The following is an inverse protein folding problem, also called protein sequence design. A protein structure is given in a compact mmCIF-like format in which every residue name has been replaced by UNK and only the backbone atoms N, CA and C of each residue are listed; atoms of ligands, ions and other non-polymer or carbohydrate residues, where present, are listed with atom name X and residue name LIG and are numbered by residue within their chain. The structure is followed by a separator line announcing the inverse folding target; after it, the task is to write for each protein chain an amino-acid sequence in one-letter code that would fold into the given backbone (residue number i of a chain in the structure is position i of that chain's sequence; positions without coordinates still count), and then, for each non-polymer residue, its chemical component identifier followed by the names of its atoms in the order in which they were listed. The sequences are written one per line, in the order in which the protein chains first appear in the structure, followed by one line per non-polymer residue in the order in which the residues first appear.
data_IF_853122644344
#
_entry.id   IF_853122644344
#
_cell.length_a   1.000
_cell.length_b   1.000
_cell.length_c   1.000
_cell.angle_alpha   90.00
_cell.angle_beta   90.00
_cell.angle_gamma   90.00
#
_symmetry.space_group_name_H-M   'P 1'
#
loop_
_entity.id
_entity.type
_entity.pdbx_description
1 polymer ?
#
# COMPACT_ATOMS: atom_id res chain seq x y z
N UNK A 1 15.71 -9.18 -9.68
CA UNK A 1 16.47 -8.89 -9.02
C UNK A 1 17.63 -9.25 -8.42
N UNK A 2 18.78 -8.54 -7.83
CA UNK A 2 19.78 -8.76 -6.99
C UNK A 2 20.01 -7.95 -5.65
N UNK A 3 20.00 -8.00 -4.53
CA UNK A 3 20.48 -7.72 -3.69
C UNK A 3 21.55 -8.17 -2.90
N UNK A 4 21.78 -6.97 -1.78
CA UNK A 4 22.90 -7.33 -0.75
C UNK A 4 22.10 -6.89 0.75
N UNK A 5 22.88 -7.67 1.36
CA UNK A 5 22.16 -7.92 3.08
C UNK A 5 23.41 -8.24 3.91
N UNK A 6 22.77 -7.74 5.66
CA UNK A 6 24.36 -7.82 6.01
C UNK A 6 23.93 -9.15 6.74
N UNK A 7 25.70 -9.58 7.49
CA UNK A 7 25.30 -11.17 7.53
C UNK A 7 24.45 -10.88 9.31
N UNK A 8 23.58 -11.76 9.21
CA UNK A 8 22.98 -11.92 10.15
C UNK A 8 21.76 -11.34 9.96
N UNK A 9 21.50 -10.53 9.55
CA UNK A 9 20.01 -9.83 9.05
C UNK A 9 18.88 -10.25 8.79
N UNK A 10 17.88 -10.81 9.16
CA UNK A 10 16.70 -11.00 8.51
C UNK A 10 15.67 -10.23 8.86
N UNK A 11 14.61 -10.12 7.51
CA UNK A 11 13.42 -10.00 7.57
C UNK A 11 12.35 -11.42 7.18
N UNK A 12 11.07 -11.04 7.44
CA UNK A 12 10.28 -10.69 8.84
C UNK A 12 10.93 -11.73 9.88
N UNK A 13 10.84 -10.94 10.77
CA UNK A 13 11.38 -11.23 12.67
C UNK A 13 10.14 -11.55 12.92
N UNK A 14 10.03 -11.83 14.27
CA UNK A 14 9.14 -12.89 14.39
C UNK A 14 7.76 -11.47 14.79
N UNK A 15 6.65 -12.01 14.36
CA UNK A 15 6.00 -10.88 14.06
C UNK A 15 4.35 -11.90 15.24
N UNK A 16 3.48 -10.81 16.12
CA UNK A 16 3.03 -11.28 16.74
C UNK A 16 1.70 -10.75 16.69
N UNK A 17 0.60 -10.78 17.54
CA UNK A 17 -0.74 -10.16 17.54
C UNK A 17 -0.71 -9.04 18.56
N UNK A 18 -1.09 -7.74 18.23
CA UNK A 18 -0.86 -6.77 18.62
C UNK A 18 0.43 -5.84 17.63
N UNK A 19 1.10 -5.92 17.10
CA UNK A 19 1.81 -5.60 16.19
C UNK A 19 1.10 -4.22 15.10
N UNK A 20 1.50 -3.17 15.23
CA UNK A 20 1.18 -2.19 14.52
C UNK A 20 1.26 -2.51 13.14
N UNK A 21 0.38 -1.61 11.70
CA UNK A 21 0.51 -2.04 10.72
C UNK A 21 0.58 -0.41 10.26
N UNK A 22 1.89 0.00 9.46
CA UNK A 22 1.68 1.18 9.13
C UNK A 22 1.74 1.42 7.53
N UNK A 23 1.18 2.39 6.91
CA UNK A 23 0.90 2.34 5.63
C UNK A 23 1.78 3.51 4.90
N UNK A 24 2.75 3.31 3.75
CA UNK A 24 3.37 4.46 3.06
C UNK A 24 2.71 5.00 1.88
N UNK A 25 2.35 6.32 1.52
CA UNK A 25 1.31 6.72 0.98
C UNK A 25 2.13 6.18 -0.86
N UNK A 26 1.13 5.78 -1.77
CA UNK A 26 1.80 5.49 -2.93
C UNK A 26 1.82 6.83 -3.66
N UNK A 27 2.43 6.73 -4.92
CA UNK A 27 1.88 8.04 -6.09
C UNK A 27 1.01 8.03 -7.03
N UNK A 28 0.47 6.59 -6.90
CA UNK A 28 -0.54 6.54 -8.10
C UNK A 28 -0.61 5.08 -8.19
N UNK A 29 -0.55 4.37 -9.22
CA UNK A 29 -1.37 3.01 -9.30
C UNK A 29 0.27 2.01 -9.80
N UNK A 30 1.04 2.94 -9.62
CA UNK A 30 2.00 2.22 -9.71
C UNK A 30 2.45 1.54 -10.78
N UNK A 31 2.72 0.50 -11.07
CA UNK A 31 3.08 -0.82 -12.20
C UNK A 31 1.96 -2.21 -12.05
N UNK A 32 1.13 -1.57 -11.30
CA UNK A 32 -0.19 -2.60 -11.23
C UNK A 32 -1.72 -2.83 -11.65
N UNK A 33 -1.91 -3.99 -12.33
CA UNK A 33 -3.62 -3.31 -12.62
C UNK A 33 -3.74 -2.86 -13.63
N UNK A 34 -2.70 -2.68 -14.55
CA UNK A 34 -2.90 -2.16 -15.83
C UNK A 34 -3.66 -2.61 -16.98
N UNK A 35 -4.07 -3.97 -17.28
CA UNK A 35 -4.93 -4.63 -17.70
C UNK A 35 -6.52 -3.84 -17.73
N UNK A 36 -6.67 -4.09 -16.34
CA UNK A 36 -8.24 -3.44 -15.93
C UNK A 36 -8.14 -1.73 -16.32
N UNK A 37 -7.11 -1.22 -15.63
CA UNK A 37 -6.79 0.32 -16.16
C UNK A 37 -7.27 0.64 -17.93
N UNK A 38 -6.84 0.06 -18.71
CA UNK A 38 -6.79 -0.12 -20.40
C UNK A 38 -8.53 -0.22 -20.45
N UNK A 39 -9.03 -1.30 -19.78
CA UNK A 39 -10.15 -1.37 -20.35
C UNK A 39 -11.14 -0.47 -19.78
N UNK A 40 -10.73 0.19 -18.47
CA UNK A 40 -11.40 1.31 -18.20
C UNK A 40 -11.50 2.74 -18.77
N UNK A 41 -10.20 3.18 -18.72
CA UNK A 41 -9.98 3.70 -20.26
C UNK A 41 -10.94 3.62 -21.20
N UNK A 42 -11.32 2.43 -22.13
CA UNK A 42 -11.60 2.35 -22.99
C UNK A 42 -13.23 2.29 -23.17
N UNK A 43 -13.59 1.59 -21.89
CA UNK A 43 -15.43 1.81 -21.48
C UNK A 43 -15.49 3.19 -21.23
N UNK A 44 -14.87 4.15 -20.97
CA UNK A 44 -14.82 5.42 -20.09
C UNK A 44 -15.51 6.18 -21.57
N UNK A 45 -14.84 5.88 -22.18
CA UNK A 45 -14.75 6.88 -23.56
C UNK A 45 -13.75 7.76 -24.20
N UNK A 46 -12.84 8.38 -23.14
CA UNK A 46 -11.89 8.57 -22.66
C UNK A 46 -9.95 8.28 -23.61
N UNK A 47 -9.45 9.08 -23.90
CA UNK A 47 -8.34 8.16 -24.45
C UNK A 47 -7.01 9.04 -23.48
N UNK A 48 -5.62 8.00 -23.56
CA UNK A 48 -4.69 9.30 -22.82
C UNK A 48 -4.00 10.57 -23.06
N UNK A 49 -4.73 10.98 -24.27
CA UNK A 49 -4.28 12.59 -24.33
C UNK A 49 -5.69 13.16 -24.19
N UNK A 50 -6.46 12.73 -23.72
CA UNK A 50 -7.80 13.56 -22.93
C UNK A 50 -7.54 13.80 -21.59
N UNK A 51 -7.96 15.26 -21.33
CA UNK A 51 -7.87 15.61 -19.73
C UNK A 51 -7.83 14.73 -18.69
N UNK A 52 -7.55 14.69 -17.60
CA UNK A 52 -7.62 13.89 -16.66
C UNK A 52 -9.25 14.59 -15.74
N UNK A 53 -9.64 13.12 -15.85
CA UNK A 53 -10.96 13.65 -15.19
C UNK A 53 -10.81 14.20 -13.31
N UNK A 54 -10.07 13.49 -12.89
CA UNK A 54 -9.25 13.95 -11.55
C UNK A 54 -7.97 14.51 -11.30
N UNK A 55 -7.10 15.66 -12.44
CA UNK A 55 -6.28 16.32 -11.89
C UNK A 55 -6.21 17.15 -13.51
N UNK A 56 -5.38 18.17 -13.06
CA UNK A 56 -5.32 19.19 -14.41
C UNK A 56 -4.07 18.71 -15.46
N UNK A 57 -3.80 17.18 -15.50
CA UNK A 57 -3.03 16.79 -16.28
C UNK A 57 -3.55 16.30 -17.57
N UNK A 58 -2.98 15.51 -18.43
CA UNK A 58 -3.99 13.91 -19.56
C UNK A 58 -3.91 13.38 -18.84
N UNK A 59 -4.92 12.43 -19.00
CA UNK A 59 -4.95 11.19 -18.12
C UNK A 59 -4.20 10.05 -18.04
N UNK A 60 -3.12 10.04 -19.50
CA UNK A 60 -2.05 9.25 -19.40
C UNK A 60 -0.99 9.26 -18.80
N UNK A 61 -0.61 11.08 -18.70
CA UNK A 61 0.23 11.30 -18.11
C UNK A 61 -0.23 11.10 -16.29
N UNK A 62 -1.16 11.38 -15.77
CA UNK A 62 -1.62 10.78 -14.44
C UNK A 62 -1.43 9.41 -14.63
N UNK A 63 -1.46 8.40 -15.16
CA UNK A 63 -1.53 6.65 -15.20
C UNK A 63 -0.12 6.64 -15.65
N UNK A 64 0.82 7.08 -15.94
CA UNK A 64 2.28 7.04 -15.81
C UNK A 64 3.30 7.85 -14.69
N UNK A 65 2.54 8.06 -13.70
CA UNK A 65 3.23 8.52 -12.86
C UNK A 65 4.14 7.47 -12.03
N UNK A 66 5.37 7.46 -12.14
CA UNK A 66 6.20 6.48 -11.24
C UNK A 66 5.80 5.52 -10.23
N UNK A 67 6.37 4.94 -10.20
CA UNK A 67 6.08 3.89 -8.58
C UNK A 67 7.16 4.60 -7.83
N UNK A 68 6.62 5.20 -6.90
CA UNK A 68 7.52 5.99 -5.52
C UNK A 68 8.61 4.69 -5.31
N UNK A 69 9.52 5.45 -4.67
CA UNK A 69 10.61 4.84 -4.27
C UNK A 69 10.77 5.02 -2.65
N UNK A 70 10.54 3.50 -2.28
CA UNK A 70 10.66 3.03 -1.04
C UNK A 70 11.92 3.02 -0.06
N UNK A 71 13.16 2.67 -0.95
CA UNK A 71 14.23 1.83 -0.86
C UNK A 71 14.79 2.91 0.68
N UNK A 72 15.39 4.12 0.83
CA UNK A 72 15.83 4.81 0.73
C UNK A 72 15.00 4.87 2.49
N UNK A 73 13.83 5.44 2.77
CA UNK A 73 12.88 5.45 3.99
C UNK A 73 12.80 4.17 4.70
N UNK A 74 12.56 3.30 4.04
CA UNK A 74 12.60 2.06 4.69
C UNK A 74 13.88 1.50 5.07
N UNK A 75 15.04 1.98 4.41
CA UNK A 75 16.23 1.25 4.87
C UNK A 75 17.02 2.20 6.45
N UNK A 76 16.36 3.34 6.04
CA UNK A 76 16.31 4.75 7.14
C UNK A 76 15.29 4.32 8.79
N UNK A 77 14.45 3.47 8.17
CA UNK A 77 13.56 2.96 9.65
C UNK A 77 14.16 1.55 10.33
N UNK A 78 14.54 0.85 8.92
CA UNK A 78 15.77 -0.43 9.40
C UNK A 78 16.28 -0.53 10.51
N UNK A 79 17.39 0.67 10.21
CA UNK A 79 18.29 0.58 11.18
C UNK A 79 18.46 0.86 12.19
N UNK A 80 16.97 1.09 13.16
CA UNK A 80 16.33 1.19 13.98
C UNK A 80 15.89 0.10 15.19
N UNK A 81 16.19 -1.30 14.60
CA UNK A 81 15.93 -2.46 14.57
C UNK A 81 14.58 -3.23 14.82
N UNK A 82 13.73 -1.54 14.79
CA UNK A 82 12.04 -2.09 14.92
C UNK A 82 11.72 -2.50 14.01
N UNK A 83 11.88 -2.49 12.42
CA UNK A 83 11.06 -3.33 11.45
C UNK A 83 11.06 -4.89 11.98
N UNK A 84 9.31 -5.48 11.94
CA UNK A 84 9.49 -6.59 11.64
C UNK A 84 9.32 -7.54 10.37
N UNK A 85 8.49 -6.56 9.54
CA UNK A 85 8.39 -7.29 8.33
C UNK A 85 8.15 -5.85 7.27
N UNK A 86 8.05 -6.03 6.35
CA UNK A 86 7.82 -4.65 4.89
C UNK A 86 7.21 -5.79 3.89
N UNK A 87 6.52 -5.08 3.34
CA UNK A 87 5.43 -5.50 2.29
C UNK A 87 5.27 -4.46 0.83
N UNK A 88 5.89 -4.62 -0.01
CA UNK A 88 5.36 -3.62 -1.16
C UNK A 88 4.26 -3.91 -1.72
N UNK A 89 3.70 -3.03 -1.97
CA UNK A 89 1.81 -3.77 -2.37
C UNK A 89 2.26 -3.27 -3.77
N UNK A 90 2.12 -4.75 -4.17
CA UNK A 90 1.89 -5.03 -6.04
C UNK A 90 0.58 -5.68 -6.30
N UNK A 91 0.63 -6.23 -6.96
CA UNK A 91 -0.40 -7.58 -7.65
C UNK A 91 -1.24 -7.90 -6.45
N UNK A 92 -2.12 -8.37 -6.39
CA UNK A 92 -2.83 -9.06 -5.13
C UNK A 92 -3.12 -8.27 -3.85
N UNK A 93 -2.68 -6.66 -4.39
CA UNK A 93 -3.25 -5.65 -3.41
C UNK A 93 -3.14 -5.55 -1.98
N UNK A 94 -3.54 -4.65 -0.96
CA UNK A 94 -3.68 -5.19 0.23
C UNK A 94 -3.88 -6.27 0.72
N UNK A 95 -4.51 -7.47 0.41
CA UNK A 95 -5.29 -8.58 0.46
C UNK A 95 -3.95 -9.24 0.59
N UNK A 96 -2.90 -9.90 -0.55
CA UNK A 96 -2.45 -10.69 -0.48
C UNK A 96 -0.75 -10.31 0.18
N UNK A 97 -0.54 -9.06 -0.44
CA UNK A 97 1.13 -8.86 -0.01
C UNK A 97 1.49 -9.18 1.31
N UNK A 98 0.37 -8.40 1.85
CA UNK A 98 0.82 -8.50 3.57
C UNK A 98 0.80 -9.41 4.33
N UNK A 99 0.02 -10.52 4.02
CA UNK A 99 -0.26 -12.23 4.69
C UNK A 99 0.87 -12.70 4.03
N UNK A 100 2.16 -12.69 3.16
CA UNK A 100 2.91 -13.29 2.94
C UNK A 100 4.15 -13.32 3.57
N UNK A 101 4.18 -11.94 4.47
CA UNK A 101 5.23 -11.91 5.76
C UNK A 101 4.73 -12.18 6.85
N UNK A 102 3.85 -12.57 7.00
CA UNK A 102 2.89 -13.55 8.57
C UNK A 102 3.54 -15.05 8.47
N UNK A 103 3.42 -15.01 9.75
CA UNK A 103 3.48 -16.55 10.25
C UNK A 103 2.35 -17.08 9.73
N UNK A 104 1.65 -18.42 10.00
CA UNK A 104 0.41 -18.98 9.80
C UNK A 104 -0.33 -19.18 11.28
N UNK A 105 -1.40 -18.83 11.24
CA UNK A 105 -1.90 -18.28 12.06
C UNK A 105 -2.34 -16.75 12.60
N UNK A 106 -1.69 -16.07 12.32
CA UNK A 106 -2.07 -14.90 12.04
C UNK A 106 -2.33 -14.54 11.12
N UNK A 107 -3.37 -13.32 11.37
CA UNK A 107 -4.36 -12.38 10.46
C UNK A 107 -3.94 -10.75 10.75
N UNK A 108 -4.99 -10.21 9.80
CA UNK A 108 -5.03 -8.80 10.51
C UNK A 108 -6.14 -7.98 9.92
N UNK A 109 -6.31 -6.70 10.92
CA UNK A 109 -7.16 -6.17 10.16
C UNK A 109 -6.89 -4.55 9.96
N UNK A 110 -7.25 -4.58 8.88
CA UNK A 110 -6.97 -2.79 8.16
C UNK A 110 -8.06 -1.68 7.90
N UNK A 111 -8.09 -0.89 8.76
CA UNK A 111 -8.64 0.39 9.02
C UNK A 111 -8.92 1.04 7.75
N UNK A 112 -10.01 0.99 6.53
CA UNK A 112 -10.23 1.73 4.68
C UNK A 112 -10.09 3.07 5.66
N UNK A 113 -10.62 3.37 6.54
CA UNK A 113 -10.64 4.99 6.78
C UNK A 113 -9.66 6.17 7.63
N UNK A 114 -8.52 4.71 7.63
CA UNK A 114 -7.22 5.55 8.34
C UNK A 114 -6.50 6.56 7.23
N UNK A 115 -6.85 6.35 5.76
CA UNK A 115 -5.88 7.18 5.14
C UNK A 115 -7.40 7.67 3.95
N UNK A 116 -7.30 8.77 3.41
CA UNK A 116 -7.47 8.94 2.44
C UNK A 116 -7.55 8.41 0.67
N UNK A 117 -8.33 7.68 0.20
CA UNK A 117 -8.20 7.18 -1.39
C UNK A 117 -7.96 8.35 -2.02
N UNK A 118 -6.65 7.92 -3.04
CA UNK A 118 -6.40 8.82 -4.02
C UNK A 118 -7.11 9.22 -5.47
N UNK A 119 -7.40 10.42 -5.95
CA UNK A 119 -8.89 10.49 -6.48
C UNK A 119 -8.18 9.28 -7.78
N UNK A 120 -7.45 9.28 -8.58
CA UNK A 120 -7.06 8.18 -9.41
C UNK A 120 -8.14 6.88 -9.06
N UNK A 121 -8.18 6.17 -7.71
CA UNK A 121 -8.68 5.25 -7.66
C UNK A 121 -10.40 5.15 -7.22
N UNK A 122 -10.62 6.76 -6.81
CA UNK A 122 -11.76 6.99 -6.83
C UNK A 122 -12.73 6.73 -8.34
N UNK A 123 -11.40 7.41 -9.51
CA UNK A 123 -12.17 7.51 -10.75
C UNK A 123 -12.36 6.21 -11.13
N UNK A 124 -11.25 5.14 -11.21
CA UNK A 124 -11.29 3.46 -11.90
C UNK A 124 -12.61 3.31 -10.96
N UNK A 125 -12.68 3.63 -9.64
CA UNK A 125 -13.88 2.20 -9.34
C UNK A 125 -15.24 3.02 -9.98
N UNK A 126 -15.66 3.90 -10.00
CA UNK A 126 -16.71 4.82 -10.53
C UNK A 126 -17.24 4.47 -11.94
N UNK A 127 -15.95 4.66 -12.71
CA UNK A 127 -15.74 4.36 -14.78
C UNK A 127 -15.59 3.14 -14.80
N UNK A 128 -15.10 2.54 -14.20
CA UNK A 128 -14.99 1.14 -13.86
C UNK A 128 -15.82 0.27 -13.59
N UNK A 129 -16.81 0.87 -12.77
CA UNK A 129 -17.76 -0.09 -11.80
C UNK A 129 -17.41 -1.08 -11.07
N UNK A 130 -16.17 -0.84 -10.99
CA UNK A 130 -15.04 -1.87 -9.62
C UNK A 130 -15.55 -1.76 -8.52
N UNK A 131 -16.44 -3.24 -8.04
CA UNK A 131 -16.07 -3.61 -6.48
C UNK A 131 -14.95 -3.10 -5.63
N UNK A 132 -15.10 -2.60 -4.42
CA UNK A 132 -13.93 -2.60 -3.53
C UNK A 132 -13.51 -3.66 -3.31
N UNK A 133 -13.64 -4.61 -3.30
CA UNK A 133 -13.16 -5.89 -3.24
C UNK A 133 -11.87 -6.08 -3.77
N UNK A 134 -12.43 -5.84 -5.12
CA UNK A 134 -11.97 -6.35 -6.51
C UNK A 134 -10.80 -5.01 -6.35
N UNK A 135 -11.14 -3.97 -6.08
CA UNK A 135 -10.07 -2.45 -5.86
C UNK A 135 -8.78 -3.25 -4.92
N UNK A 136 -9.45 -3.23 -3.77
CA UNK A 136 -8.61 -4.03 -2.82
C UNK A 136 -7.34 -5.06 -3.08
N UNK A 137 -7.66 -5.97 -4.10
CA UNK A 137 -6.98 -6.82 -4.61
C UNK A 137 -5.92 -6.75 -6.14
N UNK A 138 -6.53 -5.64 -6.55
CA UNK A 138 -6.02 -5.43 -8.18
C UNK A 138 -5.14 -4.23 -7.75
N UNK A 139 -4.99 -3.22 -6.96
CA UNK A 139 -4.52 -2.12 -6.70
C UNK A 139 -4.12 -1.85 -5.29
N UNK A 140 -3.48 -1.01 -5.26
CA UNK A 140 -2.60 -0.48 -3.93
C UNK A 140 -3.44 0.38 -2.86
N UNK A 141 -4.63 1.11 -3.44
CA UNK A 141 -5.26 1.54 -3.06
C UNK A 141 -4.96 2.74 -2.37
N UNK A 142 -3.70 3.91 -2.59
CA UNK A 142 -3.43 4.68 -1.91
C UNK A 142 -2.11 4.30 -0.70
N UNK A 143 -1.73 2.89 -0.58
CA UNK A 143 -0.51 2.50 0.22
C UNK A 143 0.34 1.28 -0.47
N UNK A 144 1.49 2.43 -0.84
CA UNK A 144 2.57 1.54 -2.12
C UNK A 144 3.90 0.81 -1.12
N UNK A 145 3.51 0.88 0.35
CA UNK A 145 4.49 0.05 1.25
C UNK A 145 3.63 0.01 2.40
N UNK A 146 4.07 -1.68 3.05
CA UNK A 146 3.93 -1.34 4.28
C UNK A 146 4.71 -1.95 5.22
N UNK A 147 4.64 -1.41 6.70
CA UNK A 147 5.76 -2.26 7.59
C UNK A 147 4.74 -2.07 8.81
N UNK A 148 5.49 -3.66 9.44
CA UNK A 148 5.16 -4.20 10.47
C UNK A 148 5.88 -3.80 11.48
N UNK A 149 5.73 -3.27 12.80
CA UNK A 149 6.56 -2.58 13.93
C UNK A 149 5.48 -3.05 14.71
N UNK A 150 6.42 -3.54 16.17
CA UNK A 150 5.92 -3.22 17.80
C UNK A 150 4.97 -1.81 18.12
N UNK A 151 3.94 -2.57 18.86
CA UNK A 151 3.11 -1.07 18.97
C UNK A 151 3.74 -0.10 19.64
N UNK A 152 4.78 -0.96 20.65
CA UNK A 152 6.09 0.54 21.27
C UNK A 152 6.67 1.45 20.69
N UNK A 153 7.09 0.89 18.96
CA UNK A 153 8.15 1.68 18.42
C UNK A 153 7.23 2.62 16.83
N UNK A 154 5.57 2.69 17.57
CA UNK A 154 4.74 4.17 16.65
C UNK A 154 5.64 4.89 16.45
N UNK A 155 5.73 5.68 17.30
CA UNK A 155 6.66 7.51 17.99
C UNK A 155 7.10 7.38 16.92
N UNK A 156 8.36 6.33 17.29
CA UNK A 156 9.98 6.46 17.27
C UNK A 156 9.69 6.34 15.35
N UNK A 157 9.12 5.16 15.04
CA UNK A 157 9.24 4.89 13.55
C UNK A 157 8.35 5.77 12.79
N UNK A 158 7.27 6.67 13.09
CA UNK A 158 6.78 7.11 12.59
C UNK A 158 7.10 8.62 11.90
N UNK A 159 7.70 9.28 13.54
CA UNK A 159 8.32 10.10 13.46
C UNK A 159 9.47 10.48 12.35
N UNK A 160 10.39 9.24 12.49
CA UNK A 160 11.18 9.11 11.21
C UNK A 160 10.54 9.38 10.14
N UNK A 161 9.48 8.45 9.44
CA UNK A 161 9.30 8.42 8.17
C UNK A 161 8.58 9.26 7.56
N UNK A 162 8.25 10.53 8.82
CA UNK A 162 7.11 11.75 8.36
C UNK A 162 8.33 12.56 8.14
N UNK A 163 9.83 12.30 8.26
CA UNK A 163 10.55 13.15 7.48
C UNK A 163 10.89 12.85 6.13
N UNK A 164 10.32 12.01 5.15
CA UNK A 164 10.24 11.48 3.96
C UNK A 164 9.04 11.83 3.22
N UNK A 165 8.15 11.54 4.36
CA UNK A 165 6.53 11.58 3.24
C UNK A 165 5.77 12.74 4.49
N UNK A 166 4.53 13.80 3.87
CA UNK A 166 3.48 14.23 4.70
C UNK A 166 2.98 13.45 5.51
N UNK A 167 2.70 12.32 4.84
CA UNK A 167 1.51 11.40 5.90
C UNK A 167 2.54 10.05 6.03
N UNK A 168 2.10 9.65 7.15
CA UNK A 168 2.57 8.33 7.39
C UNK A 168 1.22 7.49 7.90
N UNK A 169 0.31 6.81 8.15
CA UNK A 169 -0.80 5.75 7.75
C UNK A 169 -0.33 4.98 8.86
N UNK A 170 -1.14 5.07 10.12
CA UNK A 170 -1.08 3.65 10.59
C UNK A 170 -2.80 2.75 10.16
N UNK A 171 -2.93 1.84 9.61
CA UNK A 171 -3.57 1.05 8.75
C UNK A 171 -4.10 -0.19 9.46
N UNK A 172 -4.06 -0.42 10.52
CA UNK A 172 -3.82 -1.55 11.15
C UNK A 172 -3.54 -2.08 12.31
N UNK A 173 -3.85 -3.53 12.82
CA UNK A 173 -2.85 -4.19 12.57
C UNK A 173 -2.81 -5.79 12.97
N UNK A 174 -1.83 -6.36 13.62
CA UNK A 174 -1.58 -8.01 13.58
C UNK A 174 -2.86 -8.74 14.55
N UNK A 175 -3.53 -9.28 14.22
CA UNK A 175 -4.29 -10.32 15.52
C UNK A 175 -3.70 -12.33 14.68
N UNK A 176 -5.07 -12.57 15.45
CA UNK A 176 -4.51 -14.17 15.41
C UNK A 176 -5.97 -15.04 14.53
N UNK A 177 -6.47 -14.47 14.14
CA UNK A 177 -7.43 -15.19 13.05
C UNK A 177 -7.33 -15.54 11.97
N UNK A 178 -6.02 -15.72 11.74
CA UNK A 178 -5.40 -16.34 10.46
C UNK A 178 -6.03 -15.40 9.02
N UNK A 179 -6.61 -14.41 9.34
CA UNK A 179 -7.80 -13.74 8.10
C UNK A 179 -7.43 -12.48 7.81
N UNK A 180 -7.20 -12.20 6.53
CA UNK A 180 -7.37 -10.42 6.41
C UNK A 180 -8.40 -10.47 6.45
N UNK A 181 -9.11 -9.02 7.25
CA UNK A 181 -10.35 -8.55 7.63
C UNK A 181 -10.13 -6.91 7.43
N UNK A 182 -11.39 -6.08 6.88
CA UNK A 182 -11.17 -4.98 6.17
C UNK A 182 -12.01 -4.29 7.33
N UNK A 183 -12.27 -3.04 7.82
CA UNK A 183 -13.13 -2.15 8.60
C UNK A 183 -13.08 -1.32 7.96
N UNK A 184 -13.95 -0.20 7.84
CA UNK A 184 -14.41 1.25 7.54
C UNK A 184 -15.31 1.11 5.66
N UNK A 185 -14.85 2.40 5.24
CA UNK A 185 -15.66 2.04 3.92
C UNK A 185 -14.28 2.84 2.77
N UNK A 186 -14.04 1.85 1.81
CA UNK A 186 -13.06 2.54 0.42
C UNK A 186 -13.40 3.24 -0.26
N UNK A 187 -14.90 3.47 -0.35
CA UNK A 187 -15.48 4.50 -1.88
C UNK A 187 -16.44 5.14 -1.08
#
# INVERSE_FOLDING_TARGET
AVGAFERGFHLPKPIKNGDLIIGLPSSGIHSNGFSLVRRIVEISGLNYTSPSPFSDNSLGLELLIPTEIYAKPCLKVIETGQILGLAHITGGGLTENIIRILEPGLGLEINLDSWTLPPVFNWLANAGSVDPVEMLKTFNCGIGMVLIIPSASKDLVKQMLESFYDQVFEIGIVNNTGEVSFSGELL
#
